data_IF_439304816483
#
_entry.id   IF_439304816483
#
_cell.length_a   1.000
_cell.length_b   1.000
_cell.length_c   1.000
_cell.angle_alpha   90.00
_cell.angle_beta   90.00
_cell.angle_gamma   90.00
#
_symmetry.space_group_name_H-M   'P 1'
#
loop_
_entity.id
_entity.type
_entity.pdbx_description
1 polymer ?
#
# COMPACT_ATOMS: atom_id res chain seq x y z
N UNK A 1 16.33 -6.81 3.29
CA UNK A 1 15.56 -6.38 1.74
C UNK A 1 14.14 -5.97 1.94
N UNK A 2 13.30 -4.90 2.26
CA UNK A 2 11.97 -4.50 2.15
C UNK A 2 11.07 -4.99 1.40
N UNK A 3 9.97 -5.70 1.57
CA UNK A 3 9.27 -6.28 0.71
C UNK A 3 7.73 -5.53 0.70
N UNK A 4 7.36 -4.99 -0.58
CA UNK A 4 6.29 -4.05 -0.93
C UNK A 4 5.02 -4.68 -1.78
N UNK A 5 4.12 -4.86 -1.31
CA UNK A 5 3.06 -5.56 -2.00
C UNK A 5 2.03 -4.42 -2.35
N UNK A 6 1.67 -4.47 -4.02
CA UNK A 6 1.45 -3.76 -4.77
C UNK A 6 -0.45 -4.21 -5.38
N UNK A 7 -0.78 -3.75 -4.78
CA UNK A 7 -2.37 -4.17 -5.09
C UNK A 7 -3.46 -3.41 -6.22
N UNK A 8 -3.15 -3.40 -7.30
CA UNK A 8 -3.93 -2.84 -8.73
C UNK A 8 -4.25 -3.87 -9.53
N UNK A 9 -5.59 -3.93 -10.52
CA UNK A 9 -6.23 -3.90 -11.59
C UNK A 9 -5.16 -3.60 -12.48
N UNK A 10 -4.19 -2.95 -12.74
CA UNK A 10 -3.61 -2.36 -13.33
C UNK A 10 -2.45 -3.20 -14.47
N UNK A 11 -2.34 -3.85 -14.75
CA UNK A 11 -1.03 -5.33 -15.23
C UNK A 11 0.45 -3.94 -15.87
N UNK A 12 -0.25 -2.71 -16.41
CA UNK A 12 1.04 -2.00 -17.13
C UNK A 12 1.53 -1.32 -15.73
N UNK A 13 0.99 -0.67 -14.67
CA UNK A 13 1.01 0.03 -13.67
C UNK A 13 1.75 -0.77 -13.12
N UNK A 14 1.34 -2.08 -12.42
CA UNK A 14 2.13 -3.41 -11.83
C UNK A 14 3.38 -4.23 -12.70
N UNK A 15 3.65 -3.65 -13.37
CA UNK A 15 5.22 -4.46 -14.63
C UNK A 15 5.82 -2.97 -14.53
N UNK A 16 5.34 -1.84 -14.50
CA UNK A 16 6.55 -0.25 -14.83
C UNK A 16 7.02 -0.34 -13.69
N UNK A 17 6.05 -0.11 -12.37
CA UNK A 17 6.67 0.36 -11.29
C UNK A 17 6.96 -0.91 -10.64
N UNK A 18 6.58 -1.98 -10.35
CA UNK A 18 7.08 -3.20 -10.00
C UNK A 18 8.52 -3.29 -10.34
N UNK A 19 8.86 -3.07 -11.69
CA UNK A 19 10.60 -3.25 -12.57
C UNK A 19 11.24 -2.21 -11.87
N UNK A 20 10.97 -0.78 -11.60
CA UNK A 20 11.47 0.28 -10.87
C UNK A 20 12.14 -0.05 -9.38
N UNK A 21 10.82 -0.42 -9.09
CA UNK A 21 10.85 -0.55 -7.80
C UNK A 21 11.97 -1.59 -7.27
N UNK A 22 12.07 -3.05 -8.24
CA UNK A 22 13.26 -4.14 -7.66
C UNK A 22 14.20 -3.58 -8.08
N UNK A 23 14.79 -2.35 -9.18
CA UNK A 23 15.71 -1.89 -9.51
C UNK A 23 16.37 -1.59 -8.43
N UNK A 24 15.60 -0.46 -7.62
CA UNK A 24 16.02 -0.05 -6.19
C UNK A 24 16.23 -1.04 -5.13
N UNK A 25 16.06 -1.99 -5.27
CA UNK A 25 16.59 -2.78 -3.83
C UNK A 25 15.20 -3.56 -3.06
N UNK A 26 14.09 -3.24 -4.02
CA UNK A 26 12.89 -3.67 -3.21
C UNK A 26 12.55 -5.78 -3.45
N UNK A 27 12.05 -6.07 -3.03
CA UNK A 27 11.32 -7.12 -2.94
C UNK A 27 9.77 -7.20 -3.17
N UNK A 28 9.21 -7.47 -4.74
CA UNK A 28 8.20 -6.87 -5.47
C UNK A 28 7.07 -7.71 -5.22
N UNK A 29 5.71 -7.85 -4.26
CA UNK A 29 4.42 -9.00 -4.84
C UNK A 29 3.93 -8.03 -5.05
N UNK A 30 2.91 -8.96 -6.11
CA UNK A 30 1.55 -8.30 -6.41
C UNK A 30 -0.13 -8.94 -6.18
N UNK A 31 -0.67 -7.91 -6.58
CA UNK A 31 -2.45 -8.45 -5.90
C UNK A 31 -2.96 -7.65 -6.98
N UNK A 32 -3.80 -8.58 -8.04
CA UNK A 32 -4.59 -7.54 -8.92
C UNK A 32 -6.23 -8.06 -8.56
N UNK A 33 -6.21 -8.34 -7.24
CA UNK A 33 -8.45 -8.07 -6.94
C UNK A 33 -8.03 -7.60 -5.85
N UNK A 34 -8.89 -7.28 -5.18
CA UNK A 34 -8.82 -6.43 -3.71
C UNK A 34 -9.44 -7.24 -3.01
N UNK A 35 -10.19 -8.28 -3.22
CA UNK A 35 -10.51 -9.61 -2.82
C UNK A 35 -9.51 -10.50 -1.98
N UNK A 36 -8.63 -10.48 -2.69
CA UNK A 36 -7.10 -11.31 -2.56
C UNK A 36 -6.10 -10.48 -1.69
N UNK A 37 -6.19 -9.64 -1.27
CA UNK A 37 -5.42 -8.32 -0.69
C UNK A 37 -5.32 -8.81 0.77
N UNK A 38 -5.83 -9.09 1.54
CA UNK A 38 -5.97 -9.67 3.06
C UNK A 38 -5.01 -11.14 2.86
N UNK A 39 -5.44 -11.47 2.11
CA UNK A 39 -4.74 -13.07 2.02
C UNK A 39 -3.19 -13.07 1.41
N UNK A 40 -2.98 -12.02 0.43
CA UNK A 40 -1.66 -11.64 -0.15
C UNK A 40 -0.80 -10.74 1.06
N UNK A 41 -1.50 -10.35 2.01
CA UNK A 41 -0.55 -9.23 2.71
C UNK A 41 -0.28 -10.41 3.86
N UNK A 42 -1.18 -11.31 4.17
CA UNK A 42 -1.01 -12.87 5.27
C UNK A 42 -0.32 -13.82 4.93
N UNK A 43 0.58 -13.73 3.80
CA UNK A 43 1.15 -14.40 2.55
C UNK A 43 2.04 -14.36 2.59
N UNK A 44 2.39 -12.78 2.09
CA UNK A 44 3.58 -12.94 1.89
C UNK A 44 4.33 -11.80 3.19
N UNK A 45 3.80 -11.03 4.22
CA UNK A 45 4.56 -10.81 5.18
C UNK A 45 4.95 -8.98 4.63
N UNK A 46 4.55 -8.86 3.43
CA UNK A 46 5.12 -7.32 3.07
C UNK A 46 5.23 -6.19 4.50
N UNK A 47 6.38 -5.44 3.96
CA UNK A 47 6.45 -4.21 4.82
C UNK A 47 5.96 -2.63 4.97
N UNK A 48 5.37 -3.16 3.63
CA UNK A 48 4.41 -1.85 3.14
C UNK A 48 3.46 -2.39 1.88
N UNK A 49 1.88 -1.53 2.00
CA UNK A 49 1.32 -1.83 0.72
C UNK A 49 1.14 -0.51 0.29
N UNK A 50 0.52 -0.96 -1.09
CA UNK A 50 0.47 0.09 -1.88
C UNK A 50 -0.91 -0.17 -2.55
N UNK A 51 -1.98 0.20 -2.17
CA UNK A 51 -3.50 -0.06 -2.40
C UNK A 51 -4.30 0.57 -3.79
N UNK A 52 -4.68 0.26 -4.62
CA UNK A 52 -5.61 1.10 -5.31
C UNK A 52 -7.12 1.14 -4.74
N UNK A 53 -7.32 2.31 -4.66
CA UNK A 53 -8.69 2.04 -3.99
C UNK A 53 -10.07 2.33 -5.35
N UNK A 54 -9.88 2.64 -6.78
CA UNK A 54 -10.35 2.73 -7.84
C UNK A 54 -10.73 0.87 -8.18
N UNK A 55 -10.54 0.35 -7.50
CA UNK A 55 -10.84 -1.07 -8.07
C UNK A 55 -12.46 -1.45 -8.27
N UNK A 56 -12.44 -2.23 -9.76
CA UNK A 56 -14.09 -2.33 -9.56
C UNK A 56 -14.26 -2.98 -8.76
N UNK A 57 -13.90 -4.60 -8.52
CA UNK A 57 -14.54 -5.52 -7.45
C UNK A 57 -14.47 -5.36 -6.24
N UNK A 58 -14.14 -4.48 -5.38
CA UNK A 58 -14.04 -3.92 -4.59
C UNK A 58 -13.86 -2.69 -3.66
N UNK A 59 -14.08 -2.40 -2.30
CA UNK A 59 -14.19 -1.53 -1.77
C UNK A 59 -12.33 -0.97 -1.07
N UNK A 60 -11.25 -0.30 -1.64
CA UNK A 60 -10.34 -0.38 -1.38
C UNK A 60 -9.64 0.26 -0.25
N UNK A 61 -10.69 1.20 0.57
CA UNK A 61 -10.56 1.72 1.53
C UNK A 61 -11.41 0.67 2.73
N UNK A 62 -12.31 -0.26 2.35
CA UNK A 62 -12.41 -1.26 3.37
C UNK A 62 -11.44 -2.57 3.43
N UNK A 63 -10.61 -2.38 2.66
CA UNK A 63 -8.86 -3.44 2.33
C UNK A 63 -8.72 -2.91 3.12
N UNK A 64 -7.99 -1.72 3.12
CA UNK A 64 -7.38 -0.79 4.29
C UNK A 64 -7.80 -0.69 5.69
N UNK A 65 -8.77 -0.51 5.94
CA UNK A 65 -9.74 -1.03 7.54
C UNK A 65 -9.22 -1.97 7.70
N UNK A 66 -9.54 -3.16 7.18
CA UNK A 66 -9.99 -4.84 7.83
C UNK A 66 -7.98 -5.37 7.94
N UNK A 67 -7.41 -4.67 7.12
CA UNK A 67 -5.84 -4.46 7.66
C UNK A 67 -5.19 -4.15 8.57
N UNK A 68 -5.79 -2.62 9.11
CA UNK A 68 -5.84 -2.25 10.66
C UNK A 68 -6.05 -2.74 11.87
N UNK A 69 -7.25 -3.78 11.10
CA UNK A 69 -7.84 -4.43 12.40
C UNK A 69 -6.91 -5.65 12.86
N UNK A 70 -6.27 -6.07 11.59
CA UNK A 70 -5.24 -8.02 11.73
C UNK A 70 -4.39 -7.46 12.71
N UNK A 71 -4.00 -7.93 13.54
CA UNK A 71 -2.99 -7.86 14.82
C UNK A 71 -1.75 -8.13 13.72
N UNK A 72 -1.39 -9.31 12.79
CA UNK A 72 0.01 -9.51 12.02
C UNK A 72 0.12 -8.20 10.95
N UNK A 73 -0.79 -7.28 10.24
CA UNK A 73 -0.94 -6.87 9.65
C UNK A 73 -1.33 -4.96 9.87
N UNK A 74 -1.37 -4.79 11.63
CA UNK A 74 -1.83 -3.32 11.64
C UNK A 74 -0.88 -2.19 11.65
N UNK A 75 0.47 -2.94 11.88
CA UNK A 75 1.14 -1.51 11.90
C UNK A 75 2.27 -1.55 10.37
N UNK A 76 1.69 -2.34 9.40
CA UNK A 76 2.09 -1.89 7.92
C UNK A 76 1.43 -1.24 7.38
N UNK A 77 2.22 -0.43 7.07
CA UNK A 77 2.16 1.16 6.79
C UNK A 77 0.92 0.81 5.44
N UNK A 78 0.75 1.52 4.90
CA UNK A 78 -0.72 1.24 3.57
C UNK A 78 -0.55 2.69 2.76
N UNK A 79 0.07 2.53 1.94
CA UNK A 79 0.28 3.67 0.84
C UNK A 79 -1.42 3.91 -0.33
N UNK A 80 -2.49 4.55 -0.53
CA UNK A 80 -3.46 4.65 -0.75
C UNK A 80 -3.22 5.16 -2.41
N UNK A 81 -3.13 4.98 -3.41
CA UNK A 81 -2.95 5.13 -4.28
C UNK A 81 -4.85 4.96 -5.80
N UNK A 82 -4.99 6.24 -6.70
CA UNK A 82 -6.22 6.41 -7.06
C UNK A 82 -5.64 7.00 -8.28
N UNK A 83 -6.90 7.04 -9.46
CA UNK A 83 -6.83 7.66 -10.63
C UNK A 83 -8.22 8.52 -10.50
N UNK A 84 -8.92 7.89 -9.11
CA UNK A 84 -9.88 9.27 -9.34
C UNK A 84 -9.48 10.52 -8.39
N UNK A 85 -10.11 11.95 -9.08
CA UNK A 85 -10.07 13.33 -8.86
C UNK A 85 -10.99 13.21 -7.96
N UNK A 86 -11.78 12.80 -7.23
CA UNK A 86 -12.56 12.77 -5.99
C UNK A 86 -12.00 13.83 -5.31
N UNK A 87 -11.99 14.98 -4.41
CA UNK A 87 -11.47 15.46 -3.30
C UNK A 87 -11.74 15.18 -1.79
N UNK A 88 -12.90 14.04 -1.76
CA UNK A 88 -12.87 13.14 -0.67
C UNK A 88 -12.11 12.37 -0.15
N UNK A 89 -11.23 11.56 -1.78
CA UNK A 89 -10.79 10.58 -1.44
C UNK A 89 -9.47 11.04 -0.03
N UNK A 90 -8.30 11.90 -0.54
CA UNK A 90 -7.55 11.97 0.74
C UNK A 90 -7.68 12.28 2.25
N UNK A 91 -8.98 12.61 2.49
CA UNK A 91 -9.45 12.65 3.84
C UNK A 91 -10.04 11.08 4.32
N UNK A 92 -10.60 10.14 3.61
CA UNK A 92 -10.73 8.78 3.43
C UNK A 92 -10.13 8.08 3.16
N UNK A 93 -8.84 8.52 2.76
CA UNK A 93 -7.45 7.62 3.10
C UNK A 93 -6.76 7.69 4.83
N UNK A 94 -6.94 9.00 5.06
CA UNK A 94 -6.34 9.08 6.40
C UNK A 94 -7.49 8.37 7.37
N UNK A 95 -8.46 8.75 7.28
CA UNK A 95 -9.63 7.38 8.16
C UNK A 95 -9.37 6.49 7.73
N UNK A 96 -8.89 5.77 6.56
CA UNK A 96 -9.03 4.63 7.13
C UNK A 96 -7.10 3.89 7.42
N UNK A 97 -6.81 4.92 7.98
CA UNK A 97 -5.05 4.50 8.36
C UNK A 97 -4.50 4.58 7.52
N UNK A 98 -4.34 4.59 6.16
CA UNK A 98 -3.35 4.95 5.02
C UNK A 98 -2.36 6.33 5.61
N UNK A 99 -0.64 5.73 5.39
CA UNK A 99 0.05 7.16 5.75
C UNK A 99 0.29 7.78 4.67
N UNK A 100 0.16 7.79 3.35
CA UNK A 100 -0.01 8.57 2.14
C UNK A 100 -1.13 8.53 1.85
N UNK A 101 -1.10 9.44 0.35
CA UNK A 101 -2.41 9.67 -0.70
C UNK A 101 -1.26 9.82 -1.71
N UNK A 102 -1.66 8.99 -2.92
CA UNK A 102 -0.68 9.52 -4.28
C UNK A 102 -2.32 9.64 -5.54
N UNK A 103 -2.11 10.54 -6.33
CA UNK A 103 -3.55 10.04 -7.45
C UNK A 103 -2.46 9.83 -8.99
N UNK A 104 -3.25 8.94 -9.57
CA UNK A 104 -2.27 8.83 -11.12
C UNK A 104 -2.94 9.62 -11.52
N UNK A 105 -1.90 9.96 -12.46
CA UNK A 105 -0.11 9.42 -12.51
C UNK A 105 0.48 10.32 -11.65
N UNK A 106 1.42 9.42 -11.65
CA UNK A 106 2.41 10.17 -10.71
C UNK A 106 3.70 8.92 -11.31
N UNK A 107 5.02 10.02 -10.93
CA UNK A 107 6.17 8.96 -11.55
C UNK A 107 6.46 7.24 -10.69
N UNK A 108 7.62 7.12 -10.94
CA UNK A 108 7.99 6.18 -9.90
C UNK A 108 8.61 6.38 -8.76
N UNK A 109 9.33 7.78 -9.35
CA UNK A 109 10.75 8.02 -7.83
C UNK A 109 9.38 9.01 -7.08
N UNK A 110 8.58 9.04 -7.49
CA UNK A 110 7.09 9.83 -6.06
C UNK A 110 6.59 8.75 -5.33
N UNK A 111 6.34 7.45 -5.92
CA UNK A 111 5.89 6.34 -4.86
C UNK A 111 7.33 6.11 -4.49
N UNK A 112 8.49 5.82 -4.76
CA UNK A 112 9.06 5.44 -3.95
C UNK A 112 9.94 6.26 -3.19
N UNK A 113 10.18 7.40 -3.23
CA UNK A 113 10.21 8.51 -1.83
C UNK A 113 9.20 8.33 -1.07
N UNK A 114 7.78 8.03 -1.20
CA UNK A 114 6.70 7.94 0.10
C UNK A 114 6.45 6.85 0.38
N UNK A 115 7.18 5.87 -0.15
CA UNK A 115 7.42 4.48 -0.08
C UNK A 115 8.93 4.18 1.01
N UNK A 116 10.00 4.92 0.49
CA UNK A 116 10.69 5.21 1.86
C UNK A 116 10.50 5.84 2.96
N UNK A 117 9.65 7.33 2.78
CA UNK A 117 9.53 7.46 3.79
C UNK A 117 8.61 7.48 5.08
N UNK A 118 7.38 6.13 4.49
CA UNK A 118 6.33 5.58 5.27
C UNK A 118 7.37 4.16 6.09
N UNK A 119 8.46 3.83 5.62
CA UNK A 119 9.16 2.84 6.26
C UNK A 119 9.84 2.88 7.14
N UNK A 120 10.15 4.29 7.06
CA UNK A 120 11.46 4.75 7.89
C UNK A 120 10.22 5.53 9.30
N UNK A 121 9.28 5.78 8.83
CA UNK A 121 7.90 6.24 10.05
C UNK A 121 7.16 4.72 10.52
N UNK A 122 7.91 4.10 9.81
CA UNK A 122 6.80 2.70 9.80
C UNK A 122 8.09 2.16 11.55
N UNK A 123 9.26 2.34 11.05
CA UNK A 123 10.41 1.86 11.47
C UNK A 123 10.38 2.88 13.38
N UNK A 124 9.51 3.52 13.32
CA UNK A 124 9.52 4.50 14.16
C UNK A 124 8.32 3.89 15.40
N UNK A 125 7.32 3.50 14.28
CA UNK A 125 6.42 3.11 15.40
C UNK A 125 6.45 1.70 15.92
N UNK A 126 7.19 1.14 15.79
CA UNK A 126 7.56 -0.27 15.42
C UNK A 126 7.60 -1.07 17.12
N UNK A 127 8.19 0.01 18.11
CA UNK A 127 8.32 -0.25 19.43
C UNK A 127 6.79 -0.13 19.73
N UNK A 128 6.27 1.16 19.42
CA UNK A 128 4.66 0.83 20.06
C UNK A 128 4.09 -0.03 20.14
N UNK A 129 4.30 -0.74 19.04
CA UNK A 129 3.55 -1.84 18.43
C UNK A 129 3.75 -2.99 19.20
N UNK A 130 5.22 -2.94 19.81
CA UNK A 130 5.90 -4.15 20.26
C UNK A 130 5.19 -4.24 21.75
N UNK A 131 5.07 -2.96 22.26
CA UNK A 131 4.45 -3.00 23.21
C UNK A 131 3.20 -3.48 23.94
N UNK A 132 2.68 -3.73 22.48
CA UNK A 132 1.11 -4.04 22.60
C UNK A 132 1.25 -5.66 22.81
#
# INVERSE_FOLDING_TARGET
MKTVLLVDDDNVFLLAIGVRLKSLGYTVCTCKDAAFAVSAVLKNNPDIVVLDVSLPAGDGFLVAERLQKLPAAATTPIIIVTASENPELPERAIKAGAVAFLRKPFDAAALANTIETALAQGDDRQPRAKAV
#
